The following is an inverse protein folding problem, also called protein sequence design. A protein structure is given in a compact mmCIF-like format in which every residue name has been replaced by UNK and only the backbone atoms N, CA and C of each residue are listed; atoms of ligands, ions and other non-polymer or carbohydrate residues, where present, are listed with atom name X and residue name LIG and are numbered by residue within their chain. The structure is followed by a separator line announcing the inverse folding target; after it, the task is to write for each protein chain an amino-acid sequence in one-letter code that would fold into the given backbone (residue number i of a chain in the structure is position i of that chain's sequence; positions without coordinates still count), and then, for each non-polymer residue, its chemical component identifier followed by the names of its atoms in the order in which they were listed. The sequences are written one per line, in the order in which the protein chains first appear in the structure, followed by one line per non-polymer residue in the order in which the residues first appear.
data_IF_951260982480
#
_entry.id   IF_951260982480
#
_cell.length_a   1.000
_cell.length_b   1.000
_cell.length_c   1.000
_cell.angle_alpha   90.00
_cell.angle_beta   90.00
_cell.angle_gamma   90.00
#
_symmetry.space_group_name_H-M   'P 1'
#
loop_
_entity.id
_entity.type
_entity.pdbx_description
1 polymer ?
#
# COMPACT_ATOMS: atom_id res chain seq x y z
N UNK A 1 -4.20 -9.70 -19.79
CA UNK A 1 -3.37 -9.88 -18.81
C UNK A 1 -3.51 -9.79 -17.28
N UNK A 2 -3.72 -10.65 -16.42
CA UNK A 2 -4.46 -10.37 -15.27
C UNK A 2 -3.50 -9.44 -14.46
N UNK A 3 -3.51 -8.37 -13.89
CA UNK A 3 -2.47 -7.41 -13.62
C UNK A 3 -1.82 -8.54 -12.16
N UNK A 4 -2.86 -9.22 -11.15
CA UNK A 4 -2.54 -9.38 -10.18
C UNK A 4 -1.47 -10.85 -10.54
N UNK A 5 -1.01 -11.62 -11.69
CA UNK A 5 -0.22 -12.46 -11.83
C UNK A 5 1.31 -12.10 -11.94
N UNK A 6 1.76 -10.65 -11.92
CA UNK A 6 2.92 -10.34 -11.73
C UNK A 6 3.21 -10.03 -10.92
N UNK A 7 2.78 -9.94 -9.32
CA UNK A 7 2.65 -9.93 -8.41
C UNK A 7 3.55 -10.88 -7.38
N UNK A 8 4.83 -10.27 -6.62
CA UNK A 8 5.06 -11.04 -6.05
C UNK A 8 4.26 -11.70 -4.40
N UNK A 9 4.51 -13.02 -3.78
CA UNK A 9 3.42 -13.19 -2.58
C UNK A 9 3.62 -11.94 -1.84
N UNK A 10 4.75 -10.92 -1.14
CA UNK A 10 4.95 -9.58 -0.70
C UNK A 10 3.45 -8.93 -1.02
N UNK A 11 3.85 -8.91 -2.25
CA UNK A 11 3.07 -7.58 -3.16
C UNK A 11 1.39 -8.14 -3.09
N UNK A 12 0.97 -9.42 -3.03
CA UNK A 12 -0.28 -9.74 -2.87
C UNK A 12 -0.86 -9.65 -1.71
N UNK A 13 -0.11 -9.77 -0.31
CA UNK A 13 -0.19 -9.55 0.80
C UNK A 13 -0.73 -8.37 1.16
N UNK A 14 0.01 -7.65 0.75
CA UNK A 14 -0.53 -5.92 1.17
C UNK A 14 -1.80 -5.33 0.28
N UNK A 15 -1.75 -6.14 -0.86
CA UNK A 15 -2.75 -6.08 -1.61
C UNK A 15 -3.98 -6.05 -1.65
N UNK A 16 -4.07 -7.21 -0.49
CA UNK A 16 -5.24 -8.22 0.10
C UNK A 16 -5.44 -7.58 1.38
N UNK A 17 -4.60 -7.01 2.15
CA UNK A 17 -4.66 -6.00 3.41
C UNK A 17 -5.32 -4.75 3.60
N UNK A 18 -4.94 -3.78 1.99
CA UNK A 18 -5.60 -2.81 1.66
C UNK A 18 -6.85 -2.38 1.36
N UNK A 19 -6.99 -3.96 0.90
CA UNK A 19 -8.81 -4.13 -0.07
C UNK A 19 -9.40 -4.36 1.37
N UNK A 20 -8.80 -5.16 2.45
CA UNK A 20 -9.74 -5.56 3.46
C UNK A 20 -9.69 -4.52 4.50
N UNK A 21 -8.91 -3.58 4.22
CA UNK A 21 -8.93 -2.58 5.52
C UNK A 21 -10.01 -1.60 5.44
N UNK A 22 -10.02 -1.10 4.11
CA UNK A 22 -10.93 0.13 3.19
C UNK A 22 -12.57 -0.66 2.73
N UNK A 23 -13.17 -1.78 3.58
CA UNK A 23 -13.85 -2.37 3.67
C UNK A 23 -15.25 -2.00 3.63
N UNK A 24 -16.34 -1.78 3.18
CA UNK A 24 -17.06 -1.77 1.80
C UNK A 24 -17.29 0.44 1.42
N UNK A 25 -16.31 0.77 0.66
CA UNK A 25 -16.32 1.90 0.70
C UNK A 25 -16.51 2.39 -0.99
N UNK A 26 -16.89 3.45 -1.39
CA UNK A 26 -16.92 3.46 -2.61
C UNK A 26 -16.35 3.97 -3.74
N UNK A 27 -14.30 3.65 -3.23
CA UNK A 27 -13.19 3.56 -3.46
C UNK A 27 -12.61 2.58 -4.07
N UNK A 28 -12.47 2.99 -5.35
CA UNK A 28 -11.78 1.49 -6.15
C UNK A 28 -10.32 1.18 -5.80
N UNK A 29 -9.60 -0.04 -6.24
CA UNK A 29 -8.62 -0.74 -5.73
C UNK A 29 -7.52 0.09 -5.34
N UNK A 30 -7.65 0.89 -6.72
CA UNK A 30 -6.48 2.66 -6.87
C UNK A 30 -6.54 3.36 -5.64
N UNK A 31 -7.62 4.11 -5.50
CA UNK A 31 -7.77 4.81 -4.19
C UNK A 31 -7.17 4.33 -3.04
N UNK A 32 -7.80 2.87 -2.87
CA UNK A 32 -7.58 2.28 -1.83
C UNK A 32 -5.86 2.63 -1.33
N UNK A 33 -5.06 2.04 -2.46
CA UNK A 33 -3.61 1.90 -2.52
C UNK A 33 -3.32 3.39 -2.66
N UNK A 34 -3.28 4.48 -3.04
CA UNK A 34 -2.99 5.81 -2.61
C UNK A 34 -3.22 6.30 -1.54
N UNK A 35 -4.55 6.25 -0.99
CA UNK A 35 -4.97 6.53 0.09
C UNK A 35 -4.29 5.75 1.23
N UNK A 36 -3.68 4.51 1.36
CA UNK A 36 -2.76 3.88 2.04
C UNK A 36 -1.28 4.55 2.21
N UNK A 37 -1.30 5.10 0.93
CA UNK A 37 0.35 5.91 0.34
C UNK A 37 0.48 6.51 1.59
N UNK A 38 -0.74 7.57 1.12
CA UNK A 38 -0.68 8.79 2.17
C UNK A 38 -0.80 8.95 3.45
N UNK A 39 -1.40 7.72 3.87
CA UNK A 39 -1.11 7.49 5.40
C UNK A 39 0.09 7.42 5.52
N UNK A 40 1.29 6.10 4.74
CA UNK A 40 2.40 5.90 5.27
C UNK A 40 3.22 7.11 5.04
N UNK A 41 3.14 7.72 3.77
CA UNK A 41 3.83 9.08 4.19
C UNK A 41 3.95 10.46 5.00
N UNK A 42 2.38 10.34 5.60
CA UNK A 42 2.12 10.83 6.54
C UNK A 42 2.80 10.59 8.26
N UNK A 43 3.09 9.55 8.49
CA UNK A 43 3.26 8.86 9.29
C UNK A 43 4.85 8.62 9.46
N UNK A 44 5.60 9.02 8.28
CA UNK A 44 7.09 9.07 8.07
C UNK A 44 7.06 10.47 8.24
N UNK A 45 6.63 11.42 8.00
CA UNK A 45 6.77 12.77 7.94
C UNK A 45 6.72 12.98 9.42
N UNK A 46 5.56 12.75 10.48
CA UNK A 46 4.92 13.04 11.34
C UNK A 46 5.78 12.39 12.69
N UNK A 47 7.00 11.31 12.14
CA UNK A 47 7.52 10.52 12.62
C UNK A 47 6.63 10.06 13.72
N UNK A 48 5.61 9.48 13.84
CA UNK A 48 4.28 8.76 14.44
C UNK A 48 4.96 7.07 14.17
N UNK A 49 6.39 6.98 14.43
CA UNK A 49 6.78 5.75 14.80
C UNK A 49 7.38 5.49 15.79
N UNK A 50 7.73 4.60 16.82
CA UNK A 50 8.02 4.30 18.39
C UNK A 50 9.37 3.89 18.44
N UNK A 51 9.88 3.44 17.33
CA UNK A 51 11.79 3.25 16.98
C UNK A 51 12.07 3.20 15.78
N UNK A 52 13.03 3.05 15.11
CA UNK A 52 13.90 3.11 14.07
C UNK A 52 13.26 1.56 13.17
N UNK A 53 12.86 0.56 13.94
CA UNK A 53 12.10 -1.14 13.12
C UNK A 53 11.02 -0.41 12.83
N UNK A 54 10.07 0.02 13.66
CA UNK A 54 8.51 0.16 13.05
C UNK A 54 9.11 1.49 11.71
N UNK A 55 9.35 2.11 11.63
CA UNK A 55 10.23 3.16 10.78
C UNK A 55 10.40 2.34 9.66
N UNK A 56 11.66 1.27 10.00
CA UNK A 56 12.03 0.74 9.00
C UNK A 56 10.59 -0.63 7.77
N UNK A 57 9.57 -0.60 8.68
CA UNK A 57 8.77 -1.14 8.29
C UNK A 57 7.28 0.06 7.51
N UNK A 58 7.54 0.97 8.08
CA UNK A 58 6.89 1.90 7.51
C UNK A 58 7.42 2.28 5.85
N UNK A 59 8.98 2.39 5.60
CA UNK A 59 9.10 2.71 4.82
C UNK A 59 9.21 1.15 3.51
N UNK A 60 9.23 0.35 4.15
CA UNK A 60 8.52 -0.87 2.98
C UNK A 60 7.52 -0.99 2.94
N UNK A 61 6.66 -0.93 3.50
CA UNK A 61 5.31 -0.88 3.29
C UNK A 61 4.87 0.09 1.84
N UNK A 62 5.39 1.69 2.52
CA UNK A 62 5.34 2.90 1.44
C UNK A 62 5.93 2.21 -0.16
N UNK A 63 7.06 1.36 0.06
CA UNK A 63 8.14 1.07 -1.23
C UNK A 63 7.13 0.06 -1.72
N UNK A 64 6.24 -0.60 -1.30
CA UNK A 64 5.32 -1.94 -1.88
C UNK A 64 4.41 -1.65 -2.68
N UNK A 65 3.40 -0.25 -1.76
CA UNK A 65 2.70 0.66 -2.65
C UNK A 65 3.01 1.08 -3.53
N UNK A 66 3.91 1.70 -3.90
CA UNK A 66 4.33 2.48 -4.87
C UNK A 66 4.85 1.69 -5.81
N UNK A 67 5.18 0.31 -5.94
CA UNK A 67 5.33 -0.83 -6.97
C UNK A 67 3.84 -1.49 -6.98
N UNK A 68 3.02 -1.77 -6.35
CA UNK A 68 1.76 -1.94 -6.76
C UNK A 68 0.75 -1.06 -7.82
N UNK A 69 0.89 0.04 -7.35
CA UNK A 69 0.19 1.60 -8.04
C UNK A 69 1.16 1.67 -9.34
N UNK A 70 2.51 1.29 -9.59
CA UNK A 70 2.98 1.13 -11.11
C UNK A 70 2.91 0.26 -11.76
N UNK A 71 2.48 -1.12 -11.05
CA UNK A 71 2.06 -2.14 -11.62
C UNK A 71 0.44 -2.33 -12.01
N UNK A 72 -0.65 -1.80 -11.24
CA UNK A 72 -1.70 -1.97 -11.52
C UNK A 72 -2.24 -0.62 -12.31
N UNK A 73 -2.59 -0.85 -13.46
CA UNK A 73 -3.28 0.27 -14.34
C UNK A 73 -3.90 0.96 -14.31
N UNK A 74 -4.35 2.10 -14.43
CA UNK A 74 -5.34 2.99 -14.26
C UNK A 74 -6.22 2.83 -14.95
N UNK A 75 -7.33 2.91 -14.48
CA UNK A 75 -8.74 2.36 -15.25
C UNK A 75 -9.69 3.47 -16.08
#
# INVERSE_FOLDING_TARGET
MNPLSNLSLEELNVARKIDEYFKPDHMSFQEKLFNALLIAQHELEAEYYGDEFEKTRILEFRDILLLLLNKIPQE
#
